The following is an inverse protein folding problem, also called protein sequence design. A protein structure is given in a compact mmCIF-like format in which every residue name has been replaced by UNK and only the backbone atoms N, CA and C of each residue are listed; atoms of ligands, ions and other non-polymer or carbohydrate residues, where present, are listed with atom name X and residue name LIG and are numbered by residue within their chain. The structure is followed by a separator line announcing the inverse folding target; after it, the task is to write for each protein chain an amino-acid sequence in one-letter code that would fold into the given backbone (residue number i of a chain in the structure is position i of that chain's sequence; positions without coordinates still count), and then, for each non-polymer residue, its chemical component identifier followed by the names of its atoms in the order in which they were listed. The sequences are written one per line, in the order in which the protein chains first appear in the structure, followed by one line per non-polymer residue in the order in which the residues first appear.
data_IF_658307157077
#
_entry.id   IF_658307157077
#
_cell.length_a   1.000
_cell.length_b   1.000
_cell.length_c   1.000
_cell.angle_alpha   90.00
_cell.angle_beta   90.00
_cell.angle_gamma   90.00
#
_symmetry.space_group_name_H-M   'P 1'
#
loop_
_entity.id
_entity.type
_entity.pdbx_description
1 polymer ?
#
# COMPACT_ATOMS: atom_id res chain seq x y z
N UNK A 1 -33.45 16.45 -9.13
CA UNK A 1 -32.62 14.65 -8.97
C UNK A 1 -31.29 14.94 -9.18
N UNK A 2 -30.62 14.77 -8.42
CA UNK A 2 -28.79 13.86 -8.42
C UNK A 2 -28.98 12.34 -8.75
N UNK A 3 -28.74 11.78 -9.51
CA UNK A 3 -28.95 10.06 -9.75
C UNK A 3 -27.93 9.77 -8.21
N UNK A 4 -28.77 8.93 -8.05
CA UNK A 4 -27.77 8.41 -6.78
C UNK A 4 -26.93 7.49 -7.64
N UNK A 5 -26.14 7.79 -8.53
CA UNK A 5 -25.44 6.30 -9.31
C UNK A 5 -24.13 6.32 -7.84
N UNK A 6 -23.60 5.19 -7.77
CA UNK A 6 -22.91 4.79 -6.80
C UNK A 6 -21.62 4.88 -8.07
N UNK A 7 -20.22 5.43 -7.46
CA UNK A 7 -18.85 5.98 -7.99
C UNK A 7 -18.59 4.30 -8.67
N UNK A 8 -19.01 3.45 -8.29
CA UNK A 8 -18.21 2.27 -8.64
C UNK A 8 -19.61 1.52 -8.55
N UNK A 9 -20.24 1.51 -9.78
CA UNK A 9 -20.96 0.11 -10.05
C UNK A 9 -21.26 -0.88 -10.53
N UNK A 10 -20.20 -1.52 -11.29
CA UNK A 10 -19.76 -2.68 -11.35
C UNK A 10 -18.85 -3.45 -10.39
N UNK A 11 -18.05 -2.74 -9.50
CA UNK A 11 -17.10 -3.15 -8.65
C UNK A 11 -18.04 -4.02 -7.57
N UNK A 12 -17.44 -5.10 -7.11
CA UNK A 12 -17.86 -6.03 -5.97
C UNK A 12 -17.22 -5.09 -4.68
N UNK A 13 -18.53 -4.79 -4.07
CA UNK A 13 -18.01 -3.92 -2.60
C UNK A 13 -17.26 -5.13 -1.32
N UNK A 14 -16.87 -6.58 -1.62
CA UNK A 14 -16.10 -7.29 -0.92
C UNK A 14 -14.64 -7.43 -1.66
N UNK A 15 -14.85 -7.45 -2.81
CA UNK A 15 -13.43 -6.76 -3.04
C UNK A 15 -12.93 -5.84 -2.22
N UNK A 16 -13.37 -4.59 -2.62
CA UNK A 16 -12.80 -3.30 -2.22
C UNK A 16 -12.77 -3.15 -0.74
N UNK A 17 -13.62 -3.99 -0.29
CA UNK A 17 -13.29 -4.08 1.14
C UNK A 17 -11.90 -4.89 2.07
N UNK A 18 -12.10 -5.94 0.92
CA UNK A 18 -10.54 -6.97 0.93
C UNK A 18 -9.25 -5.66 1.21
N UNK A 19 -9.29 -5.22 -0.22
CA UNK A 19 -8.21 -4.32 -0.50
C UNK A 19 -7.69 -3.29 0.38
N UNK A 20 -8.40 -2.45 1.09
CA UNK A 20 -8.91 -1.56 1.70
C UNK A 20 -8.75 -2.26 3.36
N UNK A 21 -8.60 -3.39 3.38
CA UNK A 21 -8.43 -4.20 4.92
C UNK A 21 -7.00 -4.35 4.77
N UNK A 22 -6.65 -5.22 3.83
CA UNK A 22 -4.80 -5.00 3.49
C UNK A 22 -4.17 -4.27 3.80
N UNK A 23 -4.57 -2.64 3.19
CA UNK A 23 -4.26 -1.72 3.10
C UNK A 23 -3.55 -1.48 4.92
N UNK A 24 -5.09 -1.12 5.46
CA UNK A 24 -5.37 -0.73 6.99
C UNK A 24 -3.82 -2.07 7.58
N UNK A 25 -4.05 -2.85 7.67
CA UNK A 25 -2.58 -3.93 7.75
C UNK A 25 -1.56 -3.21 7.98
N UNK A 26 -1.37 -2.92 6.35
CA UNK A 26 0.00 -2.66 6.00
C UNK A 26 0.47 -1.25 6.79
N UNK A 27 -0.41 -0.63 7.11
CA UNK A 27 -0.28 0.64 7.43
C UNK A 27 -0.02 0.80 9.11
N UNK A 28 -1.09 -0.46 10.08
CA UNK A 28 -0.57 -0.51 11.33
C UNK A 28 0.97 -1.39 11.38
N UNK A 29 1.24 -2.17 10.33
CA UNK A 29 2.67 -2.56 10.63
C UNK A 29 3.73 -1.49 9.97
N UNK A 30 3.13 -0.53 9.08
CA UNK A 30 4.45 0.44 9.29
C UNK A 30 3.81 1.41 10.55
N UNK A 31 3.53 1.83 11.24
CA UNK A 31 3.39 2.43 12.29
C UNK A 31 3.98 1.95 13.50
N UNK A 32 3.77 0.38 13.74
CA UNK A 32 4.67 -0.68 14.63
C UNK A 32 6.18 -0.38 14.49
N UNK A 33 6.62 -0.59 13.30
CA UNK A 33 8.02 -0.59 12.59
C UNK A 33 8.34 1.20 13.33
N UNK A 34 7.79 2.53 12.69
CA UNK A 34 8.15 3.76 13.36
C UNK A 34 8.08 3.88 15.22
N UNK A 35 7.02 3.18 15.59
CA UNK A 35 7.19 2.90 17.43
C UNK A 35 8.66 2.26 18.05
N UNK A 36 9.26 1.68 16.65
CA UNK A 36 10.16 1.02 17.45
C UNK A 36 11.45 1.45 17.37
N UNK A 37 11.64 2.93 16.64
CA UNK A 37 12.74 3.63 16.33
C UNK A 37 12.81 4.68 17.41
N UNK A 38 11.97 4.82 17.92
CA UNK A 38 11.84 6.51 19.15
C UNK A 38 10.99 5.99 20.26
N UNK A 39 12.30 6.14 21.02
CA UNK A 39 11.63 5.70 22.61
C UNK A 39 10.77 7.03 23.18
N UNK A 40 10.00 7.89 22.59
CA UNK A 40 9.66 8.92 22.58
C UNK A 40 8.25 8.81 21.30
N UNK A 41 6.91 8.11 21.58
CA UNK A 41 5.78 7.45 21.05
C UNK A 41 5.29 9.25 20.12
N UNK A 42 5.20 10.50 20.96
CA UNK A 42 5.33 12.19 20.67
C UNK A 42 6.12 12.38 19.55
N UNK A 43 7.33 11.92 19.40
CA UNK A 43 8.34 12.28 18.40
C UNK A 43 7.74 11.22 17.27
N UNK A 44 7.83 9.89 17.60
CA UNK A 44 7.70 8.83 16.73
C UNK A 44 6.27 9.24 15.82
N UNK A 45 5.37 9.55 16.55
CA UNK A 45 3.77 9.92 16.14
C UNK A 45 3.91 11.06 14.80
N UNK A 46 4.53 12.06 15.18
CA UNK A 46 4.92 12.89 14.15
C UNK A 46 5.69 13.24 13.10
N UNK A 47 6.89 11.98 13.29
CA UNK A 47 8.15 11.57 11.98
C UNK A 47 7.24 10.40 11.46
N UNK A 48 6.60 9.95 12.07
CA UNK A 48 5.60 8.96 11.34
C UNK A 48 4.26 9.36 10.18
N UNK A 49 4.12 10.83 10.65
CA UNK A 49 3.00 11.29 10.10
C UNK A 49 3.68 12.40 9.17
N UNK A 50 5.14 12.51 8.76
CA UNK A 50 5.64 13.48 7.61
C UNK A 50 6.09 12.06 6.92
N UNK A 51 6.67 10.92 7.23
CA UNK A 51 7.42 9.96 6.62
C UNK A 51 6.13 9.45 5.94
N UNK A 52 4.81 9.12 6.20
CA UNK A 52 3.29 9.21 5.16
C UNK A 52 3.46 9.76 4.30
N UNK A 53 3.52 11.18 4.48
CA UNK A 53 3.45 12.25 3.28
C UNK A 53 3.99 12.30 2.37
N UNK A 54 5.18 12.27 2.85
CA UNK A 54 6.33 11.74 1.80
C UNK A 54 6.04 10.71 1.04
N UNK A 55 5.37 9.38 1.33
CA UNK A 55 5.30 8.23 0.84
C UNK A 55 4.20 8.16 -0.49
N UNK A 56 3.77 9.93 -0.55
CA UNK A 56 2.94 9.86 -1.71
C UNK A 56 3.43 10.38 -2.64
N UNK A 57 4.68 11.26 -2.59
CA UNK A 57 5.28 11.69 -3.80
C UNK A 57 5.93 10.86 -4.73
N UNK A 58 6.33 9.58 -4.66
CA UNK A 58 6.75 8.59 -5.63
C UNK A 58 5.40 8.91 -6.64
N UNK A 59 4.03 8.54 -6.23
CA UNK A 59 2.83 8.38 -7.03
C UNK A 59 2.82 9.55 -7.68
N UNK A 60 2.76 10.94 -6.87
CA UNK A 60 2.50 11.99 -8.13
C UNK A 60 3.84 12.24 -8.82
N UNK A 61 4.96 12.07 -8.44
CA UNK A 61 6.00 11.92 -9.69
C UNK A 61 5.85 11.11 -10.83
N UNK A 62 5.52 9.95 -10.33
CA UNK A 62 5.05 8.63 -11.53
C UNK A 62 4.36 9.12 -11.99
N UNK A 63 3.09 9.59 -12.12
CA UNK A 63 1.57 10.06 -12.60
C UNK A 63 2.31 10.50 -14.36
N UNK A 64 2.91 11.44 -14.77
CA UNK A 64 3.19 12.10 -15.93
C UNK A 64 3.48 11.21 -16.63
N UNK A 65 4.65 10.24 -16.23
CA UNK A 65 5.59 9.57 -16.75
C UNK A 65 5.43 7.97 -17.03
N UNK A 66 3.82 7.42 -16.47
CA UNK A 66 3.48 6.44 -15.72
C UNK A 66 3.30 5.65 -17.23
N UNK A 67 3.19 5.68 -17.93
CA UNK A 67 2.74 5.01 -19.36
C UNK A 67 4.28 4.81 -20.12
N UNK A 68 4.94 5.46 -19.82
CA UNK A 68 6.58 5.08 -19.87
C UNK A 68 7.34 4.75 -18.97
N UNK A 69 7.22 4.31 -18.18
CA UNK A 69 7.67 2.98 -17.07
C UNK A 69 7.60 2.03 -17.19
N UNK A 70 8.47 1.42 -16.81
CA UNK A 70 8.87 -0.50 -17.01
C UNK A 70 8.18 -0.91 -15.92
N UNK A 71 7.89 -2.11 -15.86
CA UNK A 71 7.13 -2.55 -15.19
C UNK A 71 8.18 -2.64 -13.81
N UNK A 72 9.80 -3.16 -13.90
CA UNK A 72 10.13 -2.89 -12.75
C UNK A 72 10.11 -1.62 -11.92
N UNK A 73 10.43 -0.59 -12.35
CA UNK A 73 10.39 1.32 -11.69
C UNK A 73 9.04 0.75 -11.40
N UNK A 74 7.90 0.84 -11.83
CA UNK A 74 6.33 0.65 -11.23
C UNK A 74 6.23 -0.12 -10.22
N UNK A 75 7.06 -1.48 -10.13
CA UNK A 75 6.91 -2.14 -8.88
C UNK A 75 7.92 -1.68 -7.66
N UNK A 76 8.85 -1.08 -8.17
CA UNK A 76 9.77 -0.44 -7.04
C UNK A 76 9.04 0.30 -6.65
N UNK A 77 8.55 1.42 -7.22
CA UNK A 77 7.56 2.62 -6.72
C UNK A 77 6.28 2.58 -5.62
N UNK A 78 5.87 1.14 -5.72
CA UNK A 78 5.17 0.38 -5.03
C UNK A 78 5.52 -0.18 -3.88
N UNK A 79 6.94 0.17 -3.38
CA UNK A 79 7.37 -0.02 -2.11
C UNK A 79 6.84 1.07 -0.99
N UNK A 80 6.55 1.68 -1.27
CA UNK A 80 6.15 2.83 -0.64
C UNK A 80 4.81 1.97 -0.31
N UNK A 81 4.12 1.85 0.43
CA UNK A 81 2.52 1.46 0.84
C UNK A 81 1.59 2.25 0.38
N UNK A 82 1.97 3.91 0.46
CA UNK A 82 0.92 4.91 0.22
C UNK A 82 0.39 5.17 -1.12
N UNK A 83 1.89 4.50 -1.62
CA UNK A 83 2.11 5.09 -3.58
C UNK A 83 1.23 3.64 -4.07
N UNK A 84 1.65 2.59 -3.47
CA UNK A 84 1.60 1.55 -4.07
C UNK A 84 -0.74 1.34 -3.84
N UNK A 85 -1.27 2.40 -2.64
CA UNK A 85 -2.73 2.87 -2.58
C UNK A 85 -2.97 3.20 -3.29
N UNK A 86 -2.13 4.28 -3.99
CA UNK A 86 -2.48 5.13 -4.74
C UNK A 86 -2.57 4.14 -6.26
N UNK A 87 -1.82 3.71 -6.93
CA UNK A 87 -2.10 3.02 -8.16
C UNK A 87 -3.14 1.92 -7.69
N UNK A 88 -3.36 1.39 -7.20
CA UNK A 88 -4.45 0.26 -6.94
C UNK A 88 -5.83 1.09 -6.96
N UNK A 89 -6.34 2.23 -6.34
CA UNK A 89 -7.17 3.22 -6.54
C UNK A 89 -7.49 3.48 -7.85
N UNK A 90 -6.07 3.82 -8.68
CA UNK A 90 -6.42 4.32 -9.72
C UNK A 90 -6.33 2.88 -10.93
N UNK A 91 -5.90 1.90 -10.41
CA UNK A 91 -6.40 0.64 -11.59
C UNK A 91 -7.87 0.29 -11.08
N UNK A 92 -8.36 0.12 -9.89
CA UNK A 92 -10.47 0.26 -9.63
C UNK A 92 -10.59 1.03 -10.49
N UNK A 93 -10.31 2.55 -10.43
CA UNK A 93 -11.06 3.54 -11.07
C UNK A 93 -11.16 3.02 -12.87
N UNK A 94 -10.15 2.37 -13.18
CA UNK A 94 -9.91 2.15 -14.79
C UNK A 94 -10.64 1.06 -14.80
N UNK A 95 -10.79 0.30 -13.90
CA UNK A 95 -11.67 -1.09 -14.02
C UNK A 95 -13.19 -0.58 -14.50
N UNK A 96 -13.24 -0.01 -13.71
CA UNK A 96 -14.70 0.95 -13.29
C UNK A 96 -15.39 1.73 -15.00
N UNK A 97 -14.24 2.40 -15.03
CA UNK A 97 -14.95 3.11 -16.58
C UNK A 97 -15.20 2.38 -18.04
N UNK A 98 -14.07 0.50 -17.95
CA UNK A 98 -14.23 0.03 -18.37
C UNK A 98 -15.74 -1.23 -18.41
N UNK A 99 -16.19 -1.02 -17.51
CA UNK A 99 -17.59 -1.68 -17.25
C UNK A 99 -17.47 -2.65 -16.59
N UNK A 100 -16.18 -3.33 -16.72
CA UNK A 100 -15.80 -4.83 -15.57
C UNK A 100 -15.75 -3.99 -14.42
N UNK A 101 -15.48 -3.89 -13.72
CA UNK A 101 -15.33 -3.43 -12.14
C UNK A 101 -14.50 -4.39 -11.64
N UNK A 102 -13.98 -3.89 -10.32
CA UNK A 102 -13.25 -4.73 -9.21
C UNK A 102 -13.98 -6.11 -8.88
N UNK A 103 -13.98 -7.43 -9.72
CA UNK A 103 -14.67 -8.74 -9.54
C UNK A 103 -13.16 -9.64 -8.88
N UNK A 104 -13.78 -10.45 -8.00
CA UNK A 104 -12.99 -11.83 -7.29
C UNK A 104 -12.15 -12.09 -8.28
N UNK A 105 -12.90 -12.78 -9.30
CA UNK A 105 -12.48 -13.47 -10.58
C UNK A 105 -11.33 -12.98 -11.06
N UNK A 106 -11.49 -11.98 -11.08
CA UNK A 106 -10.47 -10.51 -12.30
C UNK A 106 -8.97 -10.42 -11.07
N UNK A 107 -8.93 -10.74 -10.24
CA UNK A 107 -7.72 -10.25 -9.48
C UNK A 107 -6.58 -10.61 -10.11
N UNK A 108 -6.45 -11.57 -10.97
CA UNK A 108 -5.35 -11.93 -11.79
C UNK A 108 -5.06 -11.55 -13.30
N UNK A 109 -6.54 -11.10 -13.59
CA UNK A 109 -6.55 -10.38 -14.93
C UNK A 109 -6.40 -8.82 -15.46
N UNK A 110 -5.28 -8.62 -15.76
CA UNK A 110 -4.90 -7.15 -16.31
C UNK A 110 -6.23 -6.39 -17.07
N UNK A 111 -6.08 -4.85 -16.55
CA UNK A 111 -6.99 -3.90 -16.58
C UNK A 111 -7.46 -3.56 -17.52
N UNK A 112 -6.32 -3.33 -19.13
CA UNK A 112 -6.35 -2.89 -20.18
C UNK A 112 -4.98 -3.58 -20.71
N UNK A 113 -4.75 -3.94 -21.63
CA UNK A 113 -3.58 -4.71 -22.50
C UNK A 113 -2.39 -4.44 -22.76
N UNK A 114 -2.30 -3.23 -22.49
CA UNK A 114 -1.15 -2.23 -22.28
C UNK A 114 -1.35 -1.86 -20.78
N UNK A 115 -1.96 -2.48 -19.69
CA UNK A 115 -1.63 -1.85 -18.09
C UNK A 115 -0.67 -3.22 -17.67
N UNK A 116 0.37 -3.67 -17.91
CA UNK A 116 1.03 -4.65 -17.07
C UNK A 116 0.46 -4.73 -15.62
N UNK A 117 0.24 -3.52 -14.95
CA UNK A 117 0.28 -3.54 -12.99
C UNK A 117 -1.52 -4.06 -12.79
N UNK A 118 -1.40 -5.03 -12.41
CA UNK A 118 -2.64 -5.64 -11.80
C UNK A 118 -3.12 -5.42 -10.63
N UNK A 119 -4.28 -5.14 -9.86
CA UNK A 119 -4.82 -4.88 -8.48
C UNK A 119 -4.30 -6.06 -7.64
N UNK A 120 -4.11 -7.38 -8.30
CA UNK A 120 -3.83 -8.86 -7.63
C UNK A 120 -1.90 -8.67 -7.30
N UNK A 121 -1.35 -7.80 -8.37
CA UNK A 121 0.12 -7.70 -7.96
C UNK A 121 0.26 -6.56 -6.98
N UNK A 122 -0.89 -5.36 -7.11
CA UNK A 122 -0.82 -3.93 -5.76
C UNK A 122 -0.71 -5.34 -4.91
N UNK A 123 -1.58 -5.73 -4.30
CA UNK A 123 -2.42 -6.34 -3.20
C UNK A 123 -0.59 -7.07 -2.56
N UNK A 124 -0.06 -8.18 -3.62
CA UNK A 124 0.99 -8.94 -3.09
C UNK A 124 2.12 -7.93 -3.07
N UNK A 125 2.31 -6.57 -3.90
CA UNK A 125 3.25 -5.94 -3.18
C UNK A 125 2.68 -5.41 -1.61
N UNK A 126 1.88 -5.17 -1.32
CA UNK A 126 1.29 -4.47 -0.11
C UNK A 126 1.57 -5.54 1.22
N UNK A 127 1.34 -6.93 0.98
CA UNK A 127 1.45 -8.06 2.06
C UNK A 127 3.58 -8.03 1.58
N UNK A 128 3.90 -7.51 0.94
CA UNK A 128 5.80 -7.94 0.82
C UNK A 128 5.92 -6.51 1.73
N UNK A 129 5.37 -5.48 1.67
CA UNK A 129 5.45 -4.56 2.63
C UNK A 129 5.05 -4.32 3.71
N UNK A 130 3.83 -5.05 4.33
CA UNK A 130 3.65 -5.79 5.35
C UNK A 130 4.83 -6.49 6.25
N UNK A 131 5.01 -7.36 5.42
CA UNK A 131 5.92 -8.31 5.83
C UNK A 131 7.64 -7.80 6.68
N UNK A 132 8.37 -6.96 5.28
CA UNK A 132 9.47 -5.89 5.54
C UNK A 132 9.20 -5.02 6.72
N UNK A 133 7.92 -4.36 7.35
CA UNK A 133 7.76 -3.50 8.33
C UNK A 133 7.81 -4.45 9.44
N UNK A 134 7.02 -5.66 9.47
CA UNK A 134 6.81 -6.73 10.41
C UNK A 134 8.13 -6.85 11.27
N UNK A 135 9.07 -7.54 9.72
CA UNK A 135 10.42 -8.09 10.33
C UNK A 135 11.62 -6.86 10.10
N UNK A 136 11.02 -5.80 10.44
CA UNK A 136 12.24 -5.08 10.45
C UNK A 136 11.30 -4.66 12.33
N UNK A 137 10.59 -4.33 12.55
CA UNK A 137 9.87 -3.69 13.95
C UNK A 137 10.53 -5.11 14.96
N UNK A 138 10.56 -6.15 14.04
CA UNK A 138 10.24 -7.51 15.45
C UNK A 138 12.35 -7.23 14.96
N UNK A 139 12.72 -7.22 14.71
CA UNK A 139 14.39 -6.80 14.16
C UNK A 139 14.89 -5.95 14.99
N UNK A 140 14.35 -4.89 15.12
CA UNK A 140 14.81 -3.51 15.61
C UNK A 140 14.88 -4.01 17.32
N UNK A 141 13.43 -4.15 17.68
CA UNK A 141 13.20 -4.59 19.52
C UNK A 141 14.06 -6.07 19.62
N UNK A 142 14.22 -6.84 18.59
CA UNK A 142 15.35 -7.71 19.30
C UNK A 142 16.99 -7.33 19.85
N UNK A 143 17.40 -6.14 19.00
CA UNK A 143 18.62 -5.53 18.62
C UNK A 143 18.59 -4.90 19.78
N UNK A 144 17.59 -3.67 20.27
CA UNK A 144 17.64 -2.44 21.09
C UNK A 144 16.24 -2.95 21.94
N UNK A 145 16.32 -3.60 23.06
CA UNK A 145 15.36 -4.39 23.35
C UNK A 145 14.70 -2.82 24.28
N UNK A 146 13.28 -2.09 24.34
CA UNK A 146 13.34 -1.32 25.78
C UNK A 146 13.57 -1.81 27.35
N UNK A 147 13.04 -0.67 28.04
CA UNK A 147 13.28 -0.79 29.55
C UNK A 147 13.30 -2.49 30.28
N UNK A 148 12.54 -2.99 29.48
CA UNK A 148 12.42 -4.34 30.26
C UNK A 148 12.87 -5.91 29.34
N UNK A 149 13.51 -5.60 28.11
CA UNK A 149 13.95 -6.67 27.61
C UNK A 149 15.61 -7.33 27.96
N UNK A 150 15.70 -8.52 27.36
CA UNK A 150 16.96 -9.08 27.42
C UNK A 150 17.00 -8.68 26.05
N UNK A 151 18.61 -7.94 25.66
CA UNK A 151 19.16 -8.53 24.39
C UNK A 151 19.53 -9.49 24.43
N UNK A 152 19.57 -9.75 22.81
CA UNK A 152 20.14 -10.83 22.14
C UNK A 152 21.30 -10.24 21.73
N UNK A 153 22.82 -11.20 21.58
CA UNK A 153 24.09 -11.07 20.93
C UNK A 153 23.62 -10.47 19.57
N UNK A 154 24.81 -10.05 18.64
CA UNK A 154 24.10 -9.93 17.49
C UNK A 154 24.78 -11.40 16.77
#
# INVERSE_FOLDING_TARGET
LVNNIPILKHSDWTAIWFFLFIYSVTTVCFCFMMSVFFDKASVAARVAGFVWILSIVPYKLALPIYDSLSIGIKSSLNILSNSAMSFGIRSIIRLEVLERGLQWNDFTTPATIDEELNVGLVITMLLVDALIYLTIAVYVEQVMPGEFGIAKPW
#
